data_IF_253230043163
#
_entry.id   IF_253230043163
#
_cell.length_a   1.000
_cell.length_b   1.000
_cell.length_c   1.000
_cell.angle_alpha   90.00
_cell.angle_beta   90.00
_cell.angle_gamma   90.00
#
_symmetry.space_group_name_H-M   'P 1'
#
loop_
_entity.id
_entity.type
_entity.pdbx_description
1 polymer ?
#
# COMPACT_ATOMS: atom_id res chain seq x y z
N UNK A 1 30.63 -23.82 2.94
CA UNK A 1 30.18 -23.47 4.04
C UNK A 1 29.25 -22.39 3.73
N UNK A 2 30.20 -21.03 3.44
CA UNK A 2 29.83 -19.87 2.92
C UNK A 2 28.74 -19.58 2.29
N UNK A 3 28.37 -20.60 0.59
CA UNK A 3 27.78 -20.15 -0.10
C UNK A 3 26.11 -20.79 0.19
N UNK A 4 26.29 -21.53 1.62
CA UNK A 4 24.80 -22.52 1.80
C UNK A 4 24.55 -21.66 2.70
N UNK A 5 25.49 -21.03 3.99
CA UNK A 5 24.76 -20.02 4.62
C UNK A 5 24.33 -18.51 3.66
N UNK A 6 24.96 -18.48 2.71
CA UNK A 6 24.70 -16.88 2.00
C UNK A 6 23.07 -17.61 1.46
N UNK A 7 23.07 -18.77 0.54
CA UNK A 7 21.40 -18.65 0.75
C UNK A 7 20.72 -19.05 1.44
N UNK A 8 20.70 -19.59 2.75
CA UNK A 8 19.97 -19.70 3.92
C UNK A 8 19.26 -18.38 4.26
N UNK A 9 20.45 -17.43 4.73
CA UNK A 9 20.51 -15.90 4.42
C UNK A 9 19.36 -15.46 3.45
N UNK A 10 19.45 -15.33 2.47
CA UNK A 10 18.98 -15.05 1.02
C UNK A 10 17.63 -15.10 1.29
N UNK A 11 17.23 -16.72 1.61
CA UNK A 11 15.92 -17.31 1.67
C UNK A 11 14.61 -16.65 2.91
N UNK A 12 15.49 -16.12 3.61
CA UNK A 12 15.70 -15.89 5.10
C UNK A 12 14.64 -14.14 4.71
N UNK A 13 15.98 -13.53 3.98
CA UNK A 13 15.12 -12.24 3.91
C UNK A 13 14.17 -12.28 2.55
N UNK A 14 14.42 -12.93 1.33
CA UNK A 14 13.17 -12.90 0.60
C UNK A 14 12.03 -13.40 1.11
N UNK A 15 12.10 -14.47 1.90
CA UNK A 15 10.40 -14.92 2.28
C UNK A 15 10.10 -15.06 3.72
N UNK A 16 10.68 -13.78 4.62
CA UNK A 16 10.10 -13.14 6.14
C UNK A 16 10.49 -11.53 6.12
N UNK A 17 11.91 -11.29 5.41
CA UNK A 17 11.79 -9.93 5.72
C UNK A 17 11.12 -9.26 5.24
N UNK A 18 11.52 -8.91 3.58
CA UNK A 18 10.60 -8.22 2.78
C UNK A 18 9.01 -9.21 2.66
N UNK A 19 8.85 -9.63 3.18
CA UNK A 19 6.97 -9.34 2.98
C UNK A 19 6.71 -9.16 4.10
N UNK A 20 7.28 -8.88 5.57
CA UNK A 20 6.95 -8.13 6.51
C UNK A 20 6.98 -6.22 6.48
N UNK A 21 7.95 -6.13 5.47
CA UNK A 21 8.66 -5.06 5.38
C UNK A 21 7.59 -4.39 4.12
N UNK A 22 7.01 -5.42 3.43
CA UNK A 22 5.95 -4.40 2.31
C UNK A 22 5.03 -5.13 2.97
N UNK A 23 4.43 -5.37 4.32
CA UNK A 23 3.01 -6.37 4.57
C UNK A 23 1.88 -5.27 4.69
N UNK A 24 2.48 -4.01 4.02
CA UNK A 24 1.41 -3.04 3.96
C UNK A 24 0.87 -2.38 2.76
N UNK A 25 1.69 -3.03 1.86
CA UNK A 25 1.77 -2.60 0.19
C UNK A 25 0.43 -3.66 -0.11
N UNK A 26 -0.80 -2.07 -0.78
CA UNK A 26 -1.35 -2.88 -1.95
C UNK A 26 -2.30 -3.42 -1.61
N UNK A 27 -3.65 -3.24 -0.98
CA UNK A 27 -4.69 -4.40 -1.31
C UNK A 27 -5.50 -3.99 -2.67
N UNK A 28 -4.93 -4.72 -3.47
CA UNK A 28 -5.49 -4.72 -5.53
C UNK A 28 -6.55 -5.20 -5.07
N UNK A 29 -7.61 -4.52 -5.79
CA UNK A 29 -9.16 -4.82 -5.82
C UNK A 29 -8.95 -5.92 -7.30
N UNK A 30 -9.62 -6.98 -6.76
CA UNK A 30 -9.72 -8.01 -7.78
C UNK A 30 -10.12 -7.32 -9.38
N UNK A 31 -11.17 -6.89 -8.90
CA UNK A 31 -12.52 -6.39 -10.11
C UNK A 31 -11.98 -4.99 -10.65
N UNK A 32 -11.01 -4.19 -10.52
CA UNK A 32 -9.94 -3.49 -11.36
C UNK A 32 -8.88 -3.91 -12.19
N UNK A 33 -8.48 -5.21 -11.57
CA UNK A 33 -7.53 -6.14 -12.45
C UNK A 33 -8.34 -6.27 -13.49
N UNK A 34 -9.63 -7.50 -13.45
CA UNK A 34 -10.82 -7.85 -14.08
C UNK A 34 -10.79 -6.67 -14.94
N UNK A 35 -11.55 -5.48 -14.75
CA UNK A 35 -11.53 -4.90 -15.67
C UNK A 35 -10.52 -4.42 -16.93
N UNK A 36 -9.34 -3.83 -16.10
CA UNK A 36 -8.50 -3.60 -17.02
C UNK A 36 -8.00 -5.04 -18.10
N UNK A 37 -7.54 -6.00 -17.69
CA UNK A 37 -7.56 -7.09 -18.73
C UNK A 37 -9.08 -7.55 -19.52
N UNK A 38 -9.68 -7.03 -18.81
CA UNK A 38 -10.96 -7.27 -20.38
C UNK A 38 -10.49 -5.91 -21.42
N UNK A 39 -10.63 -4.92 -20.70
CA UNK A 39 -10.46 -3.59 -21.76
C UNK A 39 -8.95 -4.06 -22.73
N UNK A 40 -7.88 -4.70 -22.11
CA UNK A 40 -6.36 -4.45 -22.57
C UNK A 40 -7.30 -6.30 -23.94
N UNK A 41 -7.30 -7.03 -23.56
CA UNK A 41 -7.60 -8.18 -24.41
C UNK A 41 -8.88 -7.84 -25.22
N UNK A 42 -9.68 -6.76 -25.63
CA UNK A 42 -10.41 -6.32 -26.25
C UNK A 42 -9.69 -5.90 -27.69
N UNK A 43 -8.40 -5.05 -27.07
CA UNK A 43 -8.00 -4.13 -27.64
C UNK A 43 -6.56 -4.43 -28.38
N UNK A 44 -5.83 -5.73 -27.34
CA UNK A 44 -4.72 -5.95 -28.26
C UNK A 44 -5.00 -7.78 -28.49
N UNK A 45 -5.91 -8.36 -28.04
CA UNK A 45 -6.00 -9.91 -27.34
C UNK A 45 -5.30 -10.41 -26.25
N UNK A 46 -4.69 -11.30 -26.31
CA UNK A 46 -3.81 -12.10 -25.55
C UNK A 46 -3.07 -11.07 -24.96
N UNK A 47 -2.11 -10.66 -25.60
CA UNK A 47 -0.80 -9.36 -25.42
C UNK A 47 -1.19 -8.17 -24.50
N UNK A 48 -2.79 -7.58 -24.93
CA UNK A 48 -3.59 -6.92 -24.13
C UNK A 48 -3.83 -6.93 -23.00
N UNK A 49 -4.09 -8.50 -22.88
CA UNK A 49 -4.72 -9.08 -21.47
C UNK A 49 -3.46 -9.31 -20.48
N UNK A 50 -2.39 -9.26 -20.76
CA UNK A 50 -1.09 -9.59 -20.22
C UNK A 50 -0.58 -8.03 -19.67
N UNK A 51 -0.64 -7.43 -20.60
CA UNK A 51 -0.57 -5.84 -20.09
C UNK A 51 -1.17 -4.92 -19.21
N UNK A 52 -2.47 -5.93 -19.31
CA UNK A 52 -3.92 -5.17 -18.59
C UNK A 52 -3.42 -5.23 -17.03
N UNK A 53 -2.38 -6.77 -16.34
CA UNK A 53 -2.23 -7.37 -14.64
C UNK A 53 -1.48 -5.74 -14.09
N UNK A 54 -0.26 -5.45 -15.14
CA UNK A 54 0.98 -4.25 -14.27
C UNK A 54 0.20 -2.90 -14.54
N UNK A 55 -0.80 -2.97 -15.53
CA UNK A 55 -1.53 -1.65 -15.96
C UNK A 55 -2.82 -0.92 -14.94
N UNK A 56 -3.29 -2.53 -14.64
CA UNK A 56 -4.76 -2.42 -13.21
C UNK A 56 -3.90 -2.12 -12.00
N UNK A 57 -2.49 -2.34 -11.73
CA UNK A 57 -1.59 -2.03 -10.51
C UNK A 57 -1.64 -0.97 -10.42
N UNK A 58 -1.23 -0.33 -11.35
CA UNK A 58 0.03 1.25 -11.37
C UNK A 58 -1.72 2.32 -11.08
N UNK A 59 -2.77 2.03 -11.96
CA UNK A 59 -3.87 2.83 -11.71
C UNK A 59 -4.50 2.75 -10.73
N UNK A 60 -4.40 1.85 -9.88
CA UNK A 60 -4.97 1.67 -8.45
C UNK A 60 -3.81 2.35 -7.35
N UNK A 61 -2.60 2.05 -7.56
CA UNK A 61 -1.27 2.71 -6.88
C UNK A 61 -1.80 4.41 -6.93
N UNK A 62 -2.27 5.06 -8.54
CA UNK A 62 -1.67 5.94 -8.54
C UNK A 62 -3.48 7.20 -7.76
N UNK A 63 -4.40 6.25 -7.81
CA UNK A 63 -5.96 6.47 -7.38
C UNK A 63 -5.73 6.42 -5.62
N UNK A 64 -4.90 5.36 -5.17
CA UNK A 64 -4.95 5.26 -3.77
C UNK A 64 -4.02 6.35 -3.12
N UNK A 65 -2.96 6.55 -3.80
CA UNK A 65 -2.12 7.71 -3.36
C UNK A 65 -2.74 9.40 -3.51
N UNK A 66 -3.23 9.47 -4.61
CA UNK A 66 -4.21 10.47 -5.16
C UNK A 66 -5.37 10.83 -3.34
N UNK A 67 -6.00 9.99 -3.68
CA UNK A 67 -7.24 9.55 -2.37
C UNK A 67 -6.39 10.37 -0.78
N UNK A 68 -5.49 9.56 -0.71
CA UNK A 68 -4.58 9.88 0.65
C UNK A 68 -4.05 11.45 1.10
N UNK A 69 -3.89 11.96 -0.45
CA UNK A 69 -3.18 13.44 -0.60
C UNK A 69 -4.53 14.08 -0.20
N UNK A 70 -5.75 14.12 -0.80
CA UNK A 70 -6.76 14.82 -0.69
C UNK A 70 -7.23 14.72 0.82
N UNK A 71 -7.10 13.50 1.07
CA UNK A 71 -8.03 12.95 2.70
C UNK A 71 -7.56 14.21 3.54
N UNK A 72 -8.43 15.05 4.47
CA UNK A 72 -7.68 15.58 5.55
C UNK A 72 -7.61 14.94 6.97
N UNK A 73 -6.18 15.11 7.53
CA UNK A 73 -5.53 14.35 8.27
C UNK A 73 -6.50 15.07 10.25
N UNK A 74 -7.91 15.45 10.28
CA UNK A 74 -8.34 15.95 11.14
C UNK A 74 -7.80 15.47 12.01
N UNK A 75 -7.74 14.49 12.88
CA UNK A 75 -7.49 13.35 14.21
C UNK A 75 -6.68 13.24 15.05
N UNK A 76 -5.54 14.57 14.71
CA UNK A 76 -3.75 14.71 15.70
C UNK A 76 -4.07 15.24 16.31
N UNK A 77 -4.91 16.91 16.53
CA UNK A 77 -5.13 18.24 17.22
C UNK A 77 -5.53 17.78 18.64
N UNK A 78 -6.84 17.03 18.68
CA UNK A 78 -7.86 16.85 19.48
C UNK A 78 -7.54 16.22 21.18
N UNK A 79 -6.85 15.62 20.64
CA UNK A 79 -6.33 14.73 22.41
C UNK A 79 -5.47 15.90 22.90
N UNK A 80 -4.30 16.64 22.80
CA UNK A 80 -3.69 17.36 23.65
C UNK A 80 -3.96 18.59 23.94
N UNK A 81 -5.52 18.81 23.98
CA UNK A 81 -5.47 20.45 24.09
C UNK A 81 -6.66 20.16 25.46
N UNK A 82 -7.33 19.18 25.50
CA UNK A 82 -8.79 19.03 26.73
C UNK A 82 -7.60 18.97 27.83
N UNK A 83 -6.69 18.11 27.87
CA UNK A 83 -5.59 17.63 29.31
C UNK A 83 -4.79 18.57 29.97
N UNK A 84 -4.42 20.07 28.82
CA UNK A 84 -4.09 21.12 29.56
C UNK A 84 -4.48 22.00 30.02
N UNK A 85 -5.57 22.51 28.95
CA UNK A 85 -6.58 23.52 29.72
C UNK A 85 -7.47 23.44 30.56
N UNK A 86 -7.61 21.94 30.80
CA UNK A 86 -8.54 21.64 31.74
C UNK A 86 -7.52 22.32 33.38
N UNK A 87 -6.54 21.49 33.29
CA UNK A 87 -5.77 21.91 33.96
C UNK A 87 -4.62 23.24 34.95
N UNK A 88 -5.11 24.00 33.76
CA UNK A 88 -4.84 25.89 34.01
C UNK A 88 -5.47 26.51 34.99
N UNK A 89 -6.72 25.87 34.17
CA UNK A 89 -7.68 26.78 35.07
C UNK A 89 -8.21 26.36 36.62
N UNK A 90 -7.66 25.04 37.32
CA UNK A 90 -8.14 25.18 38.52
C UNK A 90 -6.82 25.60 39.08
N UNK A 91 -6.10 26.33 38.89
CA UNK A 91 -4.94 26.84 40.10
C UNK A 91 -4.62 28.27 40.40
N UNK A 92 -5.96 29.03 39.54
CA UNK A 92 -6.06 30.15 40.06
C UNK A 92 -7.51 30.47 40.53
#
# INVERSE_FOLDING_TARGET
VSLVVFIAYQQVENHILNPIIMAKAVKLNPLWVLISVLVGADLAGFLGALIGIPVAAMIQVVSAEVWKIIAPRYQARQSDTSQTDLGADFVD
#
